data_IF_311004305097
#
_entry.id   IF_311004305097
#
_cell.length_a   1.000
_cell.length_b   1.000
_cell.length_c   1.000
_cell.angle_alpha   90.00
_cell.angle_beta   90.00
_cell.angle_gamma   90.00
#
_symmetry.space_group_name_H-M   'P 1'
#
loop_
_entity.id
_entity.type
_entity.pdbx_description
1 polymer ?
#
# COMPACT_ATOMS: atom_id res chain seq x y z
N UNK A 1 8.19 -11.85 25.81
CA UNK A 1 7.15 -10.81 24.84
C UNK A 1 7.69 -9.69 25.20
N UNK A 2 7.70 -9.33 23.89
CA UNK A 2 7.82 -7.74 23.80
C UNK A 2 6.56 -7.09 23.65
N UNK A 3 6.75 -5.72 24.78
CA UNK A 3 5.83 -4.95 24.80
C UNK A 3 5.99 -3.52 24.71
N UNK A 4 4.99 -2.42 24.10
CA UNK A 4 5.05 -1.23 23.82
C UNK A 4 4.05 -0.40 24.62
N UNK A 5 4.10 1.00 24.48
CA UNK A 5 3.28 1.47 25.18
C UNK A 5 3.37 2.37 26.81
N UNK A 6 2.50 2.92 27.46
CA UNK A 6 3.01 3.34 28.78
C UNK A 6 0.94 3.59 29.59
N UNK A 7 1.58 3.69 30.64
CA UNK A 7 -0.38 3.80 31.09
C UNK A 7 -1.08 2.46 30.75
N UNK A 8 -2.69 2.95 30.35
CA UNK A 8 -3.15 2.23 30.22
C UNK A 8 -3.61 1.79 28.69
N UNK A 9 -2.14 2.14 27.72
CA UNK A 9 -2.23 2.07 26.72
C UNK A 9 -0.89 1.24 26.37
N UNK A 10 -0.78 -0.30 26.77
CA UNK A 10 0.04 -1.14 26.72
C UNK A 10 -0.32 -2.23 25.32
N UNK A 11 0.19 -2.63 24.44
CA UNK A 11 0.70 -3.15 23.65
C UNK A 11 1.70 -4.49 23.39
N UNK A 12 0.92 -5.82 23.00
CA UNK A 12 1.98 -7.07 23.05
C UNK A 12 2.12 -7.14 21.64
N UNK A 13 3.27 -7.55 21.23
CA UNK A 13 3.90 -7.51 19.78
C UNK A 13 3.31 -9.12 19.64
N UNK A 14 2.45 -8.96 18.48
CA UNK A 14 1.80 -10.59 17.60
C UNK A 14 3.09 -10.47 16.39
N UNK A 15 3.86 -11.71 16.95
CA UNK A 15 4.84 -11.88 16.20
C UNK A 15 3.98 -12.68 14.58
N UNK A 16 4.54 -12.76 13.45
CA UNK A 16 3.88 -13.49 12.22
C UNK A 16 2.25 -13.06 12.42
N UNK A 17 1.89 -12.11 12.55
CA UNK A 17 0.20 -12.30 12.27
C UNK A 17 -0.36 -12.01 11.08
N UNK A 18 1.19 -11.85 9.78
CA UNK A 18 0.20 -11.95 8.52
C UNK A 18 1.35 -12.65 7.74
N UNK A 19 1.00 -14.07 7.49
CA UNK A 19 1.50 -14.42 6.04
C UNK A 19 1.70 -14.07 5.18
N UNK A 20 2.58 -14.04 4.22
CA UNK A 20 2.53 -13.69 2.81
C UNK A 20 1.80 -15.18 2.19
N UNK A 21 0.57 -14.95 1.11
CA UNK A 21 0.27 -16.01 0.46
C UNK A 21 1.21 -16.88 -0.04
N UNK A 22 0.95 -18.06 -0.27
CA UNK A 22 1.54 -19.08 -0.94
C UNK A 22 3.26 -19.08 -0.22
N UNK A 23 3.67 -18.86 0.75
CA UNK A 23 5.30 -18.99 1.59
C UNK A 23 6.36 -18.10 1.52
N UNK A 24 6.10 -17.32 0.13
CA UNK A 24 6.72 -16.69 -0.48
C UNK A 24 6.81 -15.40 0.43
N UNK A 25 8.38 -14.79 0.42
CA UNK A 25 8.14 -13.29 1.42
C UNK A 25 7.58 -12.51 0.44
N UNK A 26 7.15 -11.79 1.13
CA UNK A 26 6.66 -9.70 1.15
C UNK A 26 7.83 -9.07 0.14
N UNK A 27 7.36 -8.73 -0.54
CA UNK A 27 8.72 -7.90 -1.02
C UNK A 27 8.64 -6.36 -0.54
N UNK A 28 9.50 -5.40 -0.89
CA UNK A 28 9.51 -3.94 0.42
C UNK A 28 7.85 -3.36 0.31
N UNK A 29 7.85 -3.46 1.84
CA UNK A 29 6.56 -2.83 2.21
C UNK A 29 6.81 -1.29 2.35
N UNK A 30 6.18 -0.57 1.31
CA UNK A 30 5.41 0.95 1.30
C UNK A 30 5.03 1.07 2.30
N UNK A 31 3.78 0.59 2.23
CA UNK A 31 2.77 1.11 3.11
C UNK A 31 1.54 -0.27 4.17
N UNK A 32 0.67 0.35 5.25
CA UNK A 32 0.28 -0.58 5.06
C UNK A 32 -1.01 0.19 5.57
N UNK A 33 -2.92 0.18 5.60
CA UNK A 33 -3.44 0.60 6.08
C UNK A 33 -4.71 -0.03 5.88
N UNK A 34 -5.82 -0.10 7.14
CA UNK A 34 -7.05 -0.45 7.25
C UNK A 34 -8.39 0.35 6.71
N UNK A 35 -9.38 -0.49 6.39
CA UNK A 35 -10.11 0.24 6.08
C UNK A 35 -12.01 -0.34 7.49
N UNK A 36 -12.60 0.27 7.33
CA UNK A 36 -13.99 0.06 8.04
C UNK A 36 -14.06 -1.35 9.05
N UNK A 37 -13.94 -2.13 7.96
CA UNK A 37 -14.35 -3.44 8.43
C UNK A 37 -13.02 -4.25 9.15
N UNK A 38 -12.02 -3.79 9.34
CA UNK A 38 -10.81 -3.75 9.99
C UNK A 38 -9.98 -4.94 9.12
N UNK A 39 -10.30 -5.01 7.64
CA UNK A 39 -9.40 -5.65 6.58
C UNK A 39 -7.81 -4.77 6.92
N UNK A 40 -7.08 -5.07 6.57
CA UNK A 40 -5.19 -4.82 6.64
C UNK A 40 -5.03 -4.96 5.45
N UNK A 41 -4.52 -3.65 4.37
CA UNK A 41 -4.09 -3.68 3.05
C UNK A 41 -2.66 -3.23 3.26
N UNK A 42 -1.55 -4.36 2.54
CA UNK A 42 -0.63 -4.36 2.79
C UNK A 42 -0.12 -3.61 1.33
N UNK A 43 0.57 -3.01 0.83
CA UNK A 43 0.99 -2.44 -0.05
C UNK A 43 2.60 -2.11 -0.13
N UNK A 44 3.13 -3.27 -1.10
CA UNK A 44 4.37 -3.67 -1.41
C UNK A 44 5.19 -3.44 -2.96
N UNK A 45 6.34 -3.22 -3.02
CA UNK A 45 6.83 -3.35 -4.08
C UNK A 45 7.43 -4.40 -4.81
N UNK A 46 6.22 -5.61 -4.99
CA UNK A 46 6.35 -6.38 -5.80
C UNK A 46 4.68 -6.69 -6.09
N UNK A 47 4.72 -7.52 -7.80
CA UNK A 47 3.59 -8.00 -8.07
C UNK A 47 2.39 -9.07 -7.40
N UNK A 48 1.26 -9.04 -6.88
CA UNK A 48 0.45 -8.20 -6.69
C UNK A 48 0.59 -6.75 -5.81
N UNK A 49 0.93 -5.75 -6.39
CA UNK A 49 1.17 -4.58 -5.32
C UNK A 49 0.29 -4.08 -3.81
N UNK A 50 -1.03 -4.66 -4.33
CA UNK A 50 -1.74 -4.80 -2.68
C UNK A 50 -2.13 -6.20 -2.43
N UNK A 51 -1.64 -6.59 -0.99
CA UNK A 51 -2.36 -7.80 -0.67
C UNK A 51 -3.18 -7.81 0.55
N UNK A 52 -4.33 -8.20 0.30
CA UNK A 52 -5.57 -7.78 1.07
C UNK A 52 -5.77 -8.80 2.69
N UNK A 53 -5.42 -8.87 4.08
CA UNK A 53 -6.07 -9.41 4.97
C UNK A 53 -7.37 -9.45 6.15
N UNK A 54 -8.18 -10.25 6.67
CA UNK A 54 -8.87 -9.54 7.44
C UNK A 54 -8.55 -9.19 8.80
N UNK A 55 -8.78 -8.88 9.84
CA UNK A 55 -8.14 -8.67 11.02
C UNK A 55 -7.83 -9.16 11.94
N UNK A 56 -8.26 -10.91 11.49
CA UNK A 56 -7.24 -11.95 12.21
C UNK A 56 -6.14 -12.21 11.50
N UNK A 57 -5.65 -11.67 10.04
CA UNK A 57 -4.58 -11.76 9.57
C UNK A 57 -4.67 -12.62 8.87
N UNK A 58 -5.90 -13.41 8.24
CA UNK A 58 -6.36 -14.17 7.03
C UNK A 58 -6.12 -13.70 5.68
N UNK A 59 -5.52 -14.20 4.61
CA UNK A 59 -5.45 -13.67 3.36
C UNK A 59 -7.00 -13.76 3.00
N UNK A 60 -7.36 -12.34 2.05
CA UNK A 60 -8.37 -12.61 1.18
C UNK A 60 -8.11 -11.87 -0.28
N UNK A 61 -7.23 -12.04 -0.65
CA UNK A 61 -7.20 -11.46 -1.72
C UNK A 61 -5.75 -10.75 -2.73
N UNK A 62 -5.82 -10.04 -3.62
CA UNK A 62 -4.85 -9.42 -4.12
C UNK A 62 -5.00 -8.71 -5.10
N UNK A 63 -4.83 -7.35 -5.31
CA UNK A 63 -4.99 -6.88 -6.75
C UNK A 63 -3.67 -5.80 -6.89
N UNK A 64 -4.69 -4.92 -8.04
CA UNK A 64 -3.21 -4.03 -8.90
C UNK A 64 -1.91 -3.90 -9.65
N UNK A 65 -1.74 -5.27 -10.04
CA UNK A 65 -0.87 -5.90 -11.43
C UNK A 65 -1.39 -5.53 -11.89
N UNK A 66 -0.71 -4.35 -12.99
CA UNK A 66 -0.76 -3.58 -14.21
C UNK A 66 -1.12 -2.22 -14.21
N UNK A 67 -1.25 -2.76 -12.76
CA UNK A 67 -2.43 -0.55 -12.05
C UNK A 67 -1.36 -0.08 -11.85
N UNK A 68 -0.85 -0.84 -11.07
CA UNK A 68 0.74 -0.09 -9.97
C UNK A 68 2.12 -0.71 -10.52
N UNK A 69 3.07 0.16 -10.60
CA UNK A 69 4.37 -0.21 -11.46
C UNK A 69 5.14 0.04 -9.93
N UNK A 70 5.42 1.22 -9.60
CA UNK A 70 6.13 1.89 -8.12
C UNK A 70 5.14 2.09 -6.77
N UNK A 71 4.77 1.24 -6.03
CA UNK A 71 3.83 1.06 -4.96
C UNK A 71 5.10 2.63 -3.68
N UNK A 72 4.21 3.58 -3.72
CA UNK A 72 5.16 4.13 -2.66
C UNK A 72 3.86 4.69 -1.23
N UNK A 73 3.00 5.61 -1.94
CA UNK A 73 1.39 6.11 -0.56
C UNK A 73 0.57 5.02 -0.82
N UNK A 74 -0.15 4.95 0.39
CA UNK A 74 -1.38 4.11 0.32
C UNK A 74 -2.31 5.01 1.45
N UNK A 75 -3.50 5.44 1.16
CA UNK A 75 -4.40 5.89 2.37
C UNK A 75 -5.70 5.30 2.20
N UNK A 76 -6.54 4.98 2.93
CA UNK A 76 -7.98 4.32 2.60
C UNK A 76 -8.94 5.82 3.54
N UNK A 77 -10.29 6.38 2.57
CA UNK A 77 -11.17 6.64 3.39
C UNK A 77 -12.13 6.30 3.09
N UNK A 78 -13.28 5.68 3.81
CA UNK A 78 -14.49 4.99 3.30
C UNK A 78 -14.38 3.57 2.81
N UNK A 79 -14.79 3.87 0.99
CA UNK A 79 -14.65 2.75 0.19
C UNK A 79 -13.41 2.82 -0.49
N UNK A 80 -12.73 4.00 -0.79
CA UNK A 80 -11.67 4.37 -1.62
C UNK A 80 -10.18 4.18 -1.06
N UNK A 81 -9.46 3.68 -2.17
CA UNK A 81 -8.03 3.42 -1.76
C UNK A 81 -7.49 4.42 -2.55
N UNK A 82 -6.10 5.14 -2.28
CA UNK A 82 -5.80 6.08 -2.98
C UNK A 82 -4.53 5.90 -2.57
N UNK A 83 -3.70 5.25 -4.12
CA UNK A 83 -2.25 5.16 -4.42
C UNK A 83 -1.63 6.14 -5.11
N UNK A 84 -0.36 6.54 -4.73
CA UNK A 84 0.55 7.07 -5.26
C UNK A 84 2.10 5.86 -6.02
N UNK A 85 1.70 6.64 -7.24
CA UNK A 85 2.68 5.32 -8.01
C UNK A 85 4.43 6.31 -8.13
N UNK A 86 5.37 6.25 -7.73
CA UNK A 86 6.68 6.67 -8.28
C UNK A 86 7.27 6.60 -9.32
N UNK A 87 6.86 5.71 -10.27
CA UNK A 87 7.84 5.26 -11.44
C UNK A 87 6.76 6.11 -12.53
N UNK A 88 5.75 6.28 -12.14
CA UNK A 88 5.14 6.53 -13.48
C UNK A 88 4.14 8.10 -13.01
N UNK A 89 4.49 8.24 -12.03
CA UNK A 89 4.45 9.83 -11.49
C UNK A 89 2.58 10.27 -11.58
N UNK A 90 1.77 9.44 -11.37
CA UNK A 90 0.60 9.18 -11.26
C UNK A 90 -0.02 9.09 -9.69
N UNK A 91 -1.27 9.27 -9.44
CA UNK A 91 -2.07 9.37 -8.41
C UNK A 91 -3.25 8.26 -9.05
N UNK A 92 -3.78 7.36 -7.86
CA UNK A 92 -4.96 6.18 -8.57
C UNK A 92 -5.72 6.16 -7.41
N UNK A 93 -7.17 6.60 -7.86
CA UNK A 93 -7.97 5.87 -6.52
C UNK A 93 -8.61 4.67 -7.08
N UNK A 94 -9.29 3.52 -6.20
CA UNK A 94 -9.44 2.49 -6.78
C UNK A 94 -10.63 2.27 -5.50
N UNK A 95 -11.33 1.22 -5.76
CA UNK A 95 -12.25 0.83 -5.10
C UNK A 95 -11.90 -0.57 -4.37
N UNK A 96 -12.08 -0.84 -2.83
CA UNK A 96 -11.41 -1.66 -2.12
C UNK A 96 -11.61 -3.22 -2.65
N UNK A 97 -11.57 -3.27 -3.81
CA UNK A 97 -11.64 -4.49 -4.54
C UNK A 97 -10.56 -4.63 -5.89
N UNK A 98 -9.89 -3.33 -5.81
CA UNK A 98 -8.55 -2.90 -7.05
C UNK A 98 -9.70 -2.19 -7.89
N UNK A 99 -10.60 -1.86 -8.12
CA UNK A 99 -11.19 -1.01 -9.21
C UNK A 99 -10.72 0.15 -9.52
N UNK A 100 -9.64 0.62 -10.36
CA UNK A 100 -9.61 2.00 -10.68
C UNK A 100 -11.11 3.03 -10.67
N UNK A 101 -11.03 4.01 -10.19
CA UNK A 101 -11.79 4.76 -10.49
C UNK A 101 -11.24 6.52 -11.07
N UNK A 102 -10.50 6.60 -10.56
CA UNK A 102 -9.99 7.73 -10.65
C UNK A 102 -8.15 7.73 -10.93
N UNK A 103 -7.70 8.54 -12.22
CA UNK A 103 -5.94 9.21 -12.01
C UNK A 103 -6.01 10.05 -12.29
N UNK A 104 -4.86 10.69 -11.90
CA UNK A 104 -4.15 11.98 -11.64
C UNK A 104 -2.95 11.91 -12.47
N UNK A 105 -2.47 12.71 -13.48
CA UNK A 105 -1.25 12.71 -14.30
C UNK A 105 -1.39 11.40 -15.32
N UNK A 106 -0.27 11.63 -16.45
CA UNK A 106 -0.10 10.32 -17.26
C UNK A 106 1.22 9.66 -16.86
N UNK A 107 0.80 8.48 -17.05
CA UNK A 107 1.70 7.41 -16.80
C UNK A 107 3.13 7.83 -17.67
N UNK A 108 4.24 7.82 -16.94
CA UNK A 108 5.55 8.07 -17.08
C UNK A 108 5.45 9.66 -17.73
N UNK A 109 4.47 10.51 -17.62
CA UNK A 109 5.23 11.71 -17.67
C UNK A 109 5.32 12.90 -16.10
N UNK A 110 6.40 12.60 -16.07
CA UNK A 110 7.03 13.42 -15.28
C UNK A 110 6.71 14.98 -14.86
N UNK A 111 6.76 15.72 -13.53
CA UNK A 111 6.05 17.02 -13.90
C UNK A 111 7.38 17.95 -14.21
N UNK A 112 7.99 19.11 -14.75
CA UNK A 112 9.19 19.86 -14.47
C UNK A 112 9.36 20.00 -13.47
N UNK A 113 10.24 19.57 -12.84
CA UNK A 113 11.20 19.70 -11.33
C UNK A 113 11.54 20.88 -10.99
N UNK A 114 12.28 22.06 -12.27
CA UNK A 114 12.80 23.43 -12.23
C UNK A 114 14.23 22.74 -12.11
N UNK A 115 14.35 21.65 -11.86
CA UNK A 115 15.59 20.99 -12.29
C UNK A 115 16.92 21.54 -13.14
N UNK A 116 17.44 22.18 -12.56
CA UNK A 116 18.53 22.91 -13.87
C UNK A 116 19.88 21.59 -13.68
N UNK A 117 20.18 20.52 -14.60
CA UNK A 117 20.66 19.63 -14.64
C UNK A 117 22.61 20.35 -14.62
N UNK A 118 22.65 21.11 -15.88
CA UNK A 118 24.04 21.93 -15.82
C UNK A 118 23.96 23.53 -15.16
N UNK A 119 24.17 23.51 -13.73
CA UNK A 119 24.74 24.70 -12.93
C UNK A 119 25.94 25.50 -12.96
N UNK A 120 26.99 24.73 -14.21
CA UNK A 120 27.58 25.29 -14.49
C UNK A 120 28.09 25.84 -15.77
#
# INVERSE_FOLDING_TARGET
>A
MAQTGTGDYRYELVRDFVKSPDGEPFGLISRVGADDQDRIYVFQRRNPPVVVFDRDGKYLGAWGAGEVTDPHGLKIVGDTVYTTDRSDSVVKSFTLDGKVKLQLGEPGRHSDTGEIKNWL
#
